data_IF_921414077129
#
_entry.id   IF_921414077129
#
_cell.length_a   1.000
_cell.length_b   1.000
_cell.length_c   1.000
_cell.angle_alpha   90.00
_cell.angle_beta   90.00
_cell.angle_gamma   90.00
#
_symmetry.space_group_name_H-M   'P 1'
#
loop_
_entity.id
_entity.type
_entity.pdbx_description
1 polymer ?
#
# COMPACT_ATOMS: atom_id res chain seq x y z
N UNK A 1 10.49 2.97 -15.30
CA UNK A 1 8.96 3.73 -15.55
C UNK A 1 7.89 3.46 -14.81
N UNK A 2 7.66 2.45 -15.52
CA UNK A 2 5.82 1.83 -14.98
C UNK A 2 5.77 2.08 -13.25
N UNK A 3 6.73 1.78 -12.14
CA UNK A 3 6.41 1.97 -11.00
C UNK A 3 6.45 3.37 -10.51
N UNK A 4 6.95 4.28 -11.18
CA UNK A 4 7.47 5.79 -11.08
C UNK A 4 5.78 6.29 -11.42
N UNK A 5 5.41 5.87 -12.56
CA UNK A 5 3.72 6.24 -13.17
C UNK A 5 2.91 5.78 -12.69
N UNK A 6 3.04 4.71 -11.65
CA UNK A 6 2.11 3.70 -10.80
C UNK A 6 2.46 4.89 -9.86
N UNK A 7 2.92 5.16 -9.06
CA UNK A 7 3.33 6.30 -8.40
C UNK A 7 2.42 7.82 -7.92
N UNK A 8 3.16 8.45 -9.32
CA UNK A 8 2.71 9.63 -9.92
C UNK A 8 0.90 9.74 -9.99
N UNK A 9 1.05 9.02 -10.88
CA UNK A 9 -0.35 9.04 -11.63
C UNK A 9 -1.65 8.13 -11.03
N UNK A 10 -1.34 7.08 -10.47
CA UNK A 10 -2.56 6.12 -9.83
C UNK A 10 -2.39 6.56 -8.21
N UNK A 11 -1.20 6.64 -7.68
CA UNK A 11 -0.80 6.50 -5.77
C UNK A 11 -1.24 8.18 -5.49
N UNK A 12 -0.69 9.02 -6.40
CA UNK A 12 -1.00 10.47 -6.10
C UNK A 12 0.37 10.92 -5.34
N UNK A 13 1.51 10.07 -5.27
CA UNK A 13 2.92 10.89 -4.66
C UNK A 13 3.82 11.74 -5.27
N UNK A 14 3.98 12.13 -4.71
CA UNK A 14 5.32 13.52 -5.45
C UNK A 14 6.38 12.64 -6.13
N UNK A 15 7.25 12.86 -6.65
CA UNK A 15 8.23 11.35 -7.14
C UNK A 15 9.43 12.13 -6.31
N UNK A 16 9.78 12.82 -5.73
CA UNK A 16 10.36 13.25 -4.26
C UNK A 16 10.10 12.28 -3.56
N UNK A 17 9.21 11.70 -2.83
CA UNK A 17 8.77 10.63 -2.44
C UNK A 17 9.54 9.42 -2.01
N UNK A 18 10.39 9.14 -3.53
CA UNK A 18 11.44 7.72 -4.29
C UNK A 18 12.55 8.39 -3.10
N UNK A 19 13.00 9.83 -3.16
CA UNK A 19 13.95 10.35 -2.17
C UNK A 19 14.11 9.43 -0.79
N UNK A 20 12.69 9.78 -0.49
CA UNK A 20 12.86 9.34 1.23
C UNK A 20 13.15 8.05 1.39
N UNK A 21 12.26 6.81 0.14
CA UNK A 21 11.78 5.50 0.38
C UNK A 21 12.38 4.81 -0.88
N UNK A 22 13.61 4.67 -1.38
CA UNK A 22 14.12 4.57 -2.53
C UNK A 22 14.17 2.66 -2.33
N UNK A 23 13.71 2.14 -1.34
CA UNK A 23 13.24 0.83 -1.39
C UNK A 23 12.43 0.37 -2.20
N UNK A 24 11.17 1.32 -2.27
CA UNK A 24 9.67 1.14 -3.23
C UNK A 24 10.27 0.66 -4.69
N UNK A 25 11.30 1.27 -5.11
CA UNK A 25 11.68 0.60 -6.17
C UNK A 25 12.32 -0.80 -6.31
N UNK A 26 12.24 -1.50 -4.83
CA UNK A 26 12.59 -3.09 -4.79
C UNK A 26 11.81 -4.06 -5.04
N UNK A 27 10.51 -3.79 -4.59
CA UNK A 27 8.98 -4.59 -4.38
C UNK A 27 8.43 -5.21 -5.67
N UNK A 28 7.74 -5.71 -6.07
CA UNK A 28 7.21 -6.31 -6.98
C UNK A 28 5.95 -5.46 -7.23
N UNK A 29 5.47 -5.17 -8.83
CA UNK A 29 4.45 -4.14 -8.81
C UNK A 29 2.72 -5.00 -8.07
N UNK A 30 2.87 -6.35 -8.47
CA UNK A 30 1.63 -7.06 -7.82
C UNK A 30 1.74 -6.48 -5.71
N UNK A 31 3.01 -6.65 -5.14
CA UNK A 31 3.08 -6.64 -3.79
C UNK A 31 2.49 -4.51 -3.64
N UNK A 32 3.27 -3.83 -4.55
CA UNK A 32 3.28 -2.18 -4.13
C UNK A 32 1.53 -2.37 -4.48
N UNK A 33 0.93 -2.69 -5.71
CA UNK A 33 -0.69 -2.63 -5.91
C UNK A 33 -1.59 -3.09 -5.23
N UNK A 34 -1.60 -4.09 -4.81
CA UNK A 34 -2.36 -5.10 -3.75
C UNK A 34 -2.41 -4.36 -1.85
N UNK A 35 -0.35 -3.79 -1.63
CA UNK A 35 -0.33 -2.89 -0.56
C UNK A 35 -0.99 -1.20 -0.43
N UNK A 36 -0.81 -1.09 -1.68
CA UNK A 36 -1.53 0.46 -1.68
C UNK A 36 -3.22 0.79 -1.73
N UNK A 37 -4.13 -0.52 -2.37
CA UNK A 37 -5.01 -0.79 -2.40
C UNK A 37 -5.73 -0.77 -1.33
N UNK A 38 -4.85 -1.30 -0.03
CA UNK A 38 -5.57 -1.63 1.02
C UNK A 38 -5.13 -0.66 1.82
N UNK A 39 -4.15 0.08 1.85
CA UNK A 39 -3.88 1.46 2.56
C UNK A 39 -4.97 2.61 2.27
N UNK A 40 -5.09 2.74 0.89
CA UNK A 40 -6.33 3.50 0.03
C UNK A 40 -7.46 3.22 0.54
N UNK A 41 -8.24 2.01 0.73
CA UNK A 41 -9.52 1.37 0.79
C UNK A 41 -9.40 2.06 2.36
N UNK A 42 -8.49 1.84 3.53
CA UNK A 42 -8.51 2.13 4.89
C UNK A 42 -8.33 3.72 5.34
N UNK A 43 -7.68 4.63 4.66
CA UNK A 43 -7.65 5.83 4.52
C UNK A 43 -9.04 6.51 4.18
N UNK A 44 -9.59 5.89 2.98
CA UNK A 44 -11.03 6.77 3.10
C UNK A 44 -12.13 6.61 3.64
N UNK A 45 -11.85 5.35 5.22
CA UNK A 45 -12.78 5.06 6.28
C UNK A 45 -12.00 5.32 7.64
N UNK A 46 -10.79 6.46 7.28
CA UNK A 46 -10.72 7.06 8.66
C UNK A 46 -9.67 6.07 9.56
N UNK A 47 -9.37 4.74 8.86
CA UNK A 47 -9.02 3.53 9.63
C UNK A 47 -7.28 4.12 10.16
N UNK A 48 -7.24 4.83 9.19
CA UNK A 48 -5.48 4.87 9.24
C UNK A 48 -5.43 6.14 9.49
N UNK A 49 -5.25 6.96 11.10
CA UNK A 49 -4.84 7.99 11.12
C UNK A 49 -3.26 8.80 10.60
N UNK A 50 -2.54 8.16 10.53
CA UNK A 50 -0.90 8.37 10.25
C UNK A 50 -0.73 8.02 8.17
N UNK A 51 -0.44 9.63 8.26
CA UNK A 51 0.44 9.28 6.66
C UNK A 51 1.72 8.73 6.34
N UNK A 52 1.85 7.82 6.19
CA UNK A 52 2.41 6.66 5.65
C UNK A 52 3.64 6.62 5.02
N UNK A 53 5.02 6.57 5.01
CA UNK A 53 5.93 6.36 3.95
C UNK A 53 5.79 5.01 3.00
N UNK A 54 6.11 5.59 1.85
CA UNK A 54 6.12 4.27 0.87
C UNK A 54 6.41 3.08 1.26
N UNK A 55 7.68 3.28 1.61
CA UNK A 55 8.91 2.58 2.08
C UNK A 55 8.04 1.12 3.60
N UNK A 56 7.06 2.12 4.44
CA UNK A 56 6.80 1.55 5.18
C UNK A 56 5.54 0.74 5.17
N UNK A 57 4.70 1.61 3.88
CA UNK A 57 3.01 0.38 3.23
C UNK A 57 4.07 -0.80 2.30
N UNK A 58 4.88 -0.66 1.93
CA UNK A 58 5.43 -1.76 0.46
C UNK A 58 6.37 -2.59 1.32
N UNK A 59 7.19 -2.25 2.51
CA UNK A 59 8.02 -2.94 2.79
C UNK A 59 8.11 -4.31 4.20
N UNK A 60 7.21 -4.05 5.08
CA UNK A 60 6.54 -4.65 6.35
C UNK A 60 6.43 -5.75 5.42
N UNK A 61 6.61 -7.22 6.51
CA UNK A 61 5.98 -8.36 6.09
C UNK A 61 4.77 -8.79 6.13
N UNK A 62 4.06 -9.73 5.09
CA UNK A 62 2.42 -10.26 5.04
C UNK A 62 2.11 -10.23 6.66
N UNK A 63 2.95 -11.06 7.23
CA UNK A 63 1.91 -11.24 9.11
C UNK A 63 1.82 -9.67 9.29
N UNK A 64 2.92 -8.94 9.28
CA UNK A 64 3.05 -7.52 9.71
C UNK A 64 2.02 -6.61 9.64
N UNK A 65 2.17 -6.73 7.98
CA UNK A 65 1.00 -5.65 7.44
C UNK A 65 -0.50 -6.01 8.03
N UNK A 66 -0.71 -7.58 8.12
CA UNK A 66 -1.86 -7.79 7.96
C UNK A 66 -2.51 -7.11 9.58
N UNK A 67 -1.24 -7.44 11.07
CA UNK A 67 -1.34 -7.46 11.65
C UNK A 67 -1.55 -5.98 12.21
N UNK A 68 -1.14 -4.90 11.43
CA UNK A 68 -0.56 -3.42 11.71
C UNK A 68 -1.59 -2.89 11.20
N UNK A 69 -2.37 -3.28 9.96
CA UNK A 69 -3.24 -2.83 8.91
C UNK A 69 -4.53 -3.21 8.60
N UNK A 70 -4.53 -3.89 8.08
CA UNK A 70 -5.65 -5.13 7.70
C UNK A 70 -6.76 -4.94 8.84
N UNK A 71 -6.46 -5.53 9.89
CA UNK A 71 -6.92 -5.53 11.45
C UNK A 71 -7.53 -4.66 11.63
N UNK A 72 -7.31 -3.09 11.34
CA UNK A 72 -7.46 -1.64 12.06
C UNK A 72 -9.07 -1.30 11.48
N UNK A 73 -9.65 -1.75 11.05
CA UNK A 73 -10.76 -1.71 10.63
C UNK A 73 -11.71 -3.58 10.30
N UNK A 74 -12.89 -3.25 10.93
CA UNK A 74 -13.49 -4.58 11.48
C UNK A 74 -13.91 -5.55 9.52
N UNK A 75 -14.09 -4.98 8.44
CA UNK A 75 -14.38 -5.54 6.82
C UNK A 75 -12.80 -5.57 6.24
N UNK A 76 -11.71 -5.39 6.98
CA UNK A 76 -10.13 -4.98 6.51
C UNK A 76 -10.29 -6.37 6.13
N UNK A 77 -9.94 -7.55 7.10
CA UNK A 77 -9.82 -8.96 6.27
C UNK A 77 -10.03 -9.12 5.12
N UNK A 78 -11.36 -9.37 5.30
CA UNK A 78 -12.48 -9.35 3.88
C UNK A 78 -12.15 -8.50 2.74
N UNK A 79 -11.77 -7.50 2.67
CA UNK A 79 -11.20 -6.73 1.89
C UNK A 79 -9.84 -7.11 1.42
N UNK A 80 -8.85 -7.36 2.27
CA UNK A 80 -7.75 -7.84 1.80
C UNK A 80 -7.42 -9.09 1.26
N UNK A 81 -8.40 -10.42 1.56
CA UNK A 81 -9.11 -11.36 0.65
C UNK A 81 -9.42 -10.82 -0.62
N UNK A 82 -9.74 -10.26 -0.92
CA UNK A 82 -10.48 -9.50 -2.56
C UNK A 82 -9.43 -8.91 -2.96
N UNK A 83 -8.73 -7.90 -2.63
CA UNK A 83 -7.39 -7.82 -3.28
C UNK A 83 -6.65 -8.47 -3.31
N UNK A 84 -6.16 -9.51 -2.64
CA UNK A 84 -5.46 -10.45 -2.85
C UNK A 84 -5.39 -11.65 -4.36
N UNK A 85 -7.31 -11.56 -4.28
CA UNK A 85 -7.85 -12.22 -5.69
C UNK A 85 -7.90 -11.47 -6.86
N UNK A 86 -8.15 -10.05 -6.64
CA UNK A 86 -8.34 -9.32 -8.15
C UNK A 86 -6.79 -9.72 -8.64
N UNK A 87 -7.27 -10.12 -9.95
CA UNK A 87 -6.36 -10.02 -10.83
C UNK A 87 -5.56 -8.66 -11.32
N UNK A 88 -4.03 -8.43 -11.35
CA UNK A 88 -3.52 -7.00 -11.50
C UNK A 88 -3.46 -7.35 -13.17
#
# INVERSE_FOLDING_TARGET
EKKISLLTGYLGYPIESLVESPTYLCYSMERIHKRFSMYIWLREREAVTLRLTLGTIVGVSNPRFVSSFVITHPEGPATWERIKNAST
#
